data_IF_594070422869
#
_entry.id   IF_594070422869
#
_cell.length_a   1.000
_cell.length_b   1.000
_cell.length_c   1.000
_cell.angle_alpha   90.00
_cell.angle_beta   90.00
_cell.angle_gamma   90.00
#
_symmetry.space_group_name_H-M   'P 1'
#
loop_
_entity.id
_entity.type
_entity.pdbx_description
1 polymer ?
#
# COMPACT_ATOMS: atom_id res chain seq x y z
N UNK A 1 33.73 -8.44 29.39
CA UNK A 1 32.87 -7.93 28.91
C UNK A 1 32.13 -9.29 27.84
N UNK A 2 30.88 -9.39 28.75
CA UNK A 2 29.62 -9.37 27.43
C UNK A 2 28.44 -9.87 28.33
N UNK A 3 28.10 -9.54 29.59
CA UNK A 3 27.31 -9.58 30.47
C UNK A 3 25.76 -8.89 30.16
N UNK A 4 25.88 -7.57 29.36
CA UNK A 4 24.88 -6.50 28.96
C UNK A 4 24.69 -6.45 27.64
N UNK A 5 24.37 -7.30 26.72
CA UNK A 5 23.87 -7.24 25.34
C UNK A 5 22.27 -8.07 25.08
N UNK A 6 21.77 -8.77 26.36
CA UNK A 6 20.96 -9.00 26.05
C UNK A 6 19.61 -8.45 26.96
N UNK A 7 19.98 -7.34 27.62
CA UNK A 7 18.65 -6.30 28.51
C UNK A 7 18.42 -5.07 27.40
N UNK A 8 19.20 -5.25 26.41
CA UNK A 8 18.79 -3.46 25.54
C UNK A 8 18.17 -3.94 24.67
N UNK A 9 18.26 -5.57 23.85
CA UNK A 9 17.44 -5.75 23.24
C UNK A 9 15.34 -5.92 23.23
N UNK A 10 15.85 -6.80 24.74
CA UNK A 10 13.98 -6.76 25.49
C UNK A 10 13.32 -5.74 25.55
N UNK A 11 14.33 -4.19 25.84
CA UNK A 11 13.62 -3.06 26.11
C UNK A 11 13.12 -2.46 24.52
N UNK A 12 14.00 -2.36 23.27
CA UNK A 12 13.59 -2.15 22.12
C UNK A 12 12.22 -3.04 21.65
N UNK A 13 12.11 -4.24 21.91
CA UNK A 13 11.36 -5.08 21.34
C UNK A 13 9.90 -4.73 22.64
N UNK A 14 10.20 -4.52 23.37
CA UNK A 14 8.88 -3.89 24.38
C UNK A 14 8.08 -2.83 23.71
N UNK A 15 9.59 -1.09 23.68
CA UNK A 15 8.98 -0.15 22.72
C UNK A 15 8.47 -0.41 21.58
N UNK A 16 8.77 -1.33 20.69
CA UNK A 16 8.10 -1.24 19.57
C UNK A 16 7.12 -1.65 19.31
N UNK A 17 6.64 -2.77 20.68
CA UNK A 17 4.92 -3.52 20.37
C UNK A 17 4.57 -2.53 20.97
N UNK A 18 4.67 -1.90 21.97
CA UNK A 18 4.19 -0.74 22.81
C UNK A 18 3.56 0.53 21.79
N UNK A 19 4.38 0.84 21.06
CA UNK A 19 4.52 1.78 19.83
C UNK A 19 2.97 1.21 18.86
N UNK A 20 3.35 0.09 18.84
CA UNK A 20 1.95 -0.64 17.81
C UNK A 20 0.85 -0.84 18.40
N UNK A 21 1.13 -0.92 19.81
CA UNK A 21 -0.28 -0.59 20.43
C UNK A 21 -1.35 0.31 20.68
N UNK A 22 -0.82 1.37 20.30
CA UNK A 22 -1.19 3.20 20.31
C UNK A 22 -1.90 2.99 18.46
N UNK A 23 -1.20 1.92 17.85
CA UNK A 23 -1.71 2.70 16.54
C UNK A 23 -3.17 1.77 16.11
N UNK A 24 -3.79 0.93 16.87
CA UNK A 24 -5.29 0.21 17.06
C UNK A 24 -6.14 0.38 17.48
N UNK A 25 -6.46 1.30 17.89
CA UNK A 25 -7.23 2.14 17.98
C UNK A 25 -8.19 3.51 17.41
N UNK A 26 -7.29 2.97 15.72
CA UNK A 26 -8.76 3.69 15.11
C UNK A 26 -9.82 2.55 14.31
N UNK A 27 -10.92 2.57 15.21
CA UNK A 27 -12.15 1.92 14.79
C UNK A 27 -12.59 1.62 12.83
N UNK A 28 -12.13 0.43 12.32
CA UNK A 28 -12.62 0.79 10.79
C UNK A 28 -13.98 1.79 10.57
N UNK A 29 -13.82 2.81 9.60
CA UNK A 29 -15.57 3.05 9.92
C UNK A 29 -16.00 1.80 9.09
N UNK A 30 -17.27 1.52 9.85
CA UNK A 30 -18.26 0.69 9.28
C UNK A 30 -19.13 1.50 7.97
N UNK A 31 -18.58 0.92 7.15
CA UNK A 31 -19.21 1.10 5.13
C UNK A 31 -20.40 0.40 5.24
N UNK A 32 -20.99 0.39 6.17
CA UNK A 32 -22.46 0.41 5.66
C UNK A 32 -22.96 0.39 4.17
N UNK A 33 -22.59 -0.74 3.30
CA UNK A 33 -22.62 -0.49 1.92
C UNK A 33 -23.81 0.44 1.37
N UNK A 34 -24.01 1.46 1.17
CA UNK A 34 -25.11 2.45 0.03
C UNK A 34 -25.12 1.49 -1.37
N UNK A 35 -25.71 1.40 -1.89
CA UNK A 35 -25.95 1.24 -3.41
C UNK A 35 -25.54 2.21 -4.23
N UNK A 36 -24.37 2.16 -4.92
CA UNK A 36 -24.05 3.74 -5.72
C UNK A 36 -25.30 3.48 -7.00
N UNK A 37 -25.69 4.59 -6.92
CA UNK A 37 -26.28 4.97 -8.09
C UNK A 37 -25.44 5.09 -9.41
N UNK A 38 -25.44 4.68 -10.65
CA UNK A 38 -24.43 4.72 -11.44
C UNK A 38 -25.22 5.73 -12.46
N UNK A 39 -24.83 7.20 -11.74
CA UNK A 39 -24.85 8.35 -12.78
C UNK A 39 -23.85 9.39 -12.34
N UNK A 40 -23.06 10.32 -13.49
CA UNK A 40 -22.49 11.43 -13.76
C UNK A 40 -20.93 11.59 -13.25
N UNK A 41 -20.67 12.09 -14.56
CA UNK A 41 -19.12 12.34 -14.61
C UNK A 41 -18.71 12.92 -13.20
N UNK A 42 -17.77 12.56 -12.30
CA UNK A 42 -17.22 13.10 -11.22
C UNK A 42 -16.19 14.66 -12.16
N UNK A 43 -16.70 15.61 -11.88
CA UNK A 43 -15.65 16.48 -11.79
C UNK A 43 -14.69 16.08 -11.00
N UNK A 44 -13.70 15.88 -11.15
CA UNK A 44 -12.09 15.94 -10.42
C UNK A 44 -12.08 17.38 -9.42
N UNK A 45 -12.35 17.33 -8.28
CA UNK A 45 -12.60 19.05 -8.09
C UNK A 45 -10.77 19.32 -7.87
N UNK A 46 -10.74 20.42 -8.78
CA UNK A 46 -9.25 20.57 -8.91
C UNK A 46 -9.14 21.91 -7.87
N UNK A 47 -8.70 21.32 -6.76
CA UNK A 47 -8.07 22.19 -5.57
C UNK A 47 -6.81 22.48 -5.56
N UNK A 48 -6.31 22.71 -6.96
CA UNK A 48 -5.13 23.42 -7.72
C UNK A 48 -3.73 22.89 -6.70
N UNK A 49 -3.92 21.38 -6.19
CA UNK A 49 -2.94 21.14 -5.48
C UNK A 49 -2.48 19.32 -6.05
N UNK A 50 -1.44 19.27 -5.53
CA UNK A 50 -0.58 17.83 -6.16
C UNK A 50 -1.21 16.87 -5.63
N UNK A 51 -1.74 16.15 -5.79
CA UNK A 51 -2.32 14.92 -4.65
C UNK A 51 -1.64 13.44 -5.52
N UNK A 52 -0.97 12.44 -4.69
CA UNK A 52 0.25 11.84 -5.23
C UNK A 52 -0.21 10.81 -4.32
N UNK A 53 -0.48 9.87 -5.42
CA UNK A 53 -1.27 8.41 -5.07
C UNK A 53 -0.15 7.09 -4.93
N UNK A 54 -0.13 6.27 -4.05
CA UNK A 54 0.58 5.15 -4.18
C UNK A 54 -0.45 3.95 -3.88
N UNK A 55 -0.16 3.18 -5.00
CA UNK A 55 -0.65 2.28 -4.96
C UNK A 55 0.54 0.93 -4.75
N UNK A 56 0.26 0.06 -4.02
CA UNK A 56 1.34 -1.19 -3.42
C UNK A 56 0.55 -2.33 -4.44
N UNK A 57 1.77 -2.94 -4.69
CA UNK A 57 1.83 -3.99 -6.00
C UNK A 57 1.12 -5.32 -4.86
N UNK A 58 1.65 -5.42 -3.53
CA UNK A 58 0.83 -6.61 -2.61
C UNK A 58 -0.67 -6.59 -2.79
N UNK A 59 -1.00 -4.98 -2.57
CA UNK A 59 -2.83 -4.78 -2.12
C UNK A 59 -3.69 -5.63 -2.85
N UNK A 60 -2.78 -6.78 -3.93
CA UNK A 60 -3.81 -7.60 -4.32
C UNK A 60 -3.77 -8.73 -3.40
N UNK A 61 -3.00 -8.96 -2.77
CA UNK A 61 -2.93 -10.37 -2.38
C UNK A 61 -3.39 -9.92 -0.44
N UNK A 62 -4.24 -8.98 -0.24
CA UNK A 62 -4.93 -8.96 0.98
C UNK A 62 -6.35 -9.51 1.13
N UNK A 63 -6.58 -10.31 2.37
CA UNK A 63 -7.44 -11.29 2.21
C UNK A 63 -8.65 -10.28 1.88
N UNK A 64 -10.05 -11.19 1.44
CA UNK A 64 -11.43 -10.46 1.75
C UNK A 64 -11.32 -9.12 0.71
N UNK A 65 -12.40 -8.29 1.24
CA UNK A 65 -12.39 -6.55 1.04
C UNK A 65 -11.57 -5.51 0.89
N UNK A 66 -10.28 -5.98 1.68
CA UNK A 66 -8.98 -5.53 1.37
C UNK A 66 -8.20 -5.76 0.23
N UNK A 67 -8.72 -6.74 -0.41
CA UNK A 67 -7.97 -6.83 -1.96
C UNK A 67 -7.88 -5.88 -2.91
N UNK A 68 -6.88 -5.12 -3.08
CA UNK A 68 -6.77 -3.92 -4.39
C UNK A 68 -6.17 -4.42 -5.55
N UNK A 69 -6.58 -4.18 -6.62
CA UNK A 69 -6.07 -3.97 -8.13
C UNK A 69 -5.85 -3.14 -8.72
N UNK A 70 -4.79 -3.02 -9.49
CA UNK A 70 -5.02 -1.25 -10.41
C UNK A 70 -6.41 -0.99 -11.33
N UNK A 71 -6.53 -2.48 -11.73
CA UNK A 71 -7.77 -2.22 -12.54
C UNK A 71 -9.35 -1.83 -12.52
N UNK A 72 -9.60 -1.50 -10.64
CA UNK A 72 -10.00 -1.29 -9.95
C UNK A 72 -9.79 0.31 -9.75
N UNK A 73 -8.97 0.78 -10.22
CA UNK A 73 -8.43 2.29 -9.69
C UNK A 73 -9.19 2.89 -11.07
N UNK A 74 -10.59 3.33 -10.62
CA UNK A 74 -11.13 4.12 -11.97
C UNK A 74 -10.69 5.44 -12.18
N UNK A 75 -10.73 6.21 -13.41
CA UNK A 75 -9.29 7.24 -13.48
C UNK A 75 -10.25 8.49 -12.94
N UNK A 76 -11.62 8.09 -12.84
CA UNK A 76 -12.46 9.90 -12.21
C UNK A 76 -12.75 9.59 -10.98
N UNK A 77 -12.54 8.45 -10.21
CA UNK A 77 -13.06 8.24 -8.53
C UNK A 77 -11.82 8.90 -7.58
N UNK A 78 -10.51 8.07 -8.43
CA UNK A 78 -9.90 8.87 -7.28
C UNK A 78 -8.90 10.51 -7.57
N UNK A 79 -9.25 11.31 -6.60
CA UNK A 79 -8.60 12.45 -6.63
C UNK A 79 -7.46 12.70 -6.73
N UNK A 80 -6.50 11.46 -6.94
CA UNK A 80 -5.10 11.81 -7.37
C UNK A 80 -4.53 12.35 -8.43
N UNK A 81 -3.77 13.60 -8.43
CA UNK A 81 -3.19 14.08 -10.00
C UNK A 81 -1.91 13.15 -10.36
N UNK A 82 -1.30 12.45 -9.50
CA UNK A 82 -0.09 11.19 -9.37
C UNK A 82 -0.54 9.99 -9.23
N UNK A 83 0.06 9.18 -9.84
CA UNK A 83 0.22 7.56 -9.62
C UNK A 83 1.17 6.97 -9.25
N UNK A 84 1.99 6.66 -8.00
CA UNK A 84 3.28 5.82 -8.24
C UNK A 84 2.48 4.85 -7.74
N UNK A 85 2.85 3.76 -8.66
CA UNK A 85 2.89 2.15 -8.47
C UNK A 85 4.22 1.93 -7.57
N UNK A 86 4.12 1.07 -6.38
CA UNK A 86 5.64 0.75 -5.74
C UNK A 86 5.34 -0.85 -5.14
N UNK A 87 6.18 -1.88 -5.38
CA UNK A 87 7.41 -0.68 -4.99
C UNK A 87 8.46 -1.69 -6.57
N UNK A 88 9.12 -0.97 -6.80
CA UNK A 88 10.65 -1.79 -7.72
C UNK A 88 11.34 -1.87 -6.51
N UNK A 89 12.41 -3.58 -6.70
CA UNK A 89 13.77 -3.65 -6.13
C UNK A 89 14.60 -3.30 -6.82
N UNK A 90 15.88 -3.27 -6.08
CA UNK A 90 16.78 -3.29 -6.47
C UNK A 90 17.51 -4.67 -5.87
N UNK A 91 18.79 -4.78 -7.33
CA UNK A 91 19.21 -5.63 -7.66
C UNK A 91 21.02 -5.50 -6.80
N UNK A 92 21.13 -6.31 -5.67
CA UNK A 92 22.40 -5.96 -4.88
C UNK A 92 23.82 -5.69 -5.51
N UNK A 93 23.58 -7.09 -6.50
CA UNK A 93 25.00 -6.92 -7.20
C UNK A 93 25.26 -6.26 -8.74
N UNK A 94 24.14 -5.62 -9.43
CA UNK A 94 24.07 -5.48 -10.16
C UNK A 94 23.71 -3.74 -10.12
N UNK A 95 23.14 -3.44 -9.04
CA UNK A 95 23.07 -2.10 -8.79
C UNK A 95 21.57 -1.75 -9.62
N UNK A 96 20.95 -2.81 -10.65
CA UNK A 96 20.39 -2.44 -11.65
C UNK A 96 18.46 -3.11 -10.66
N UNK A 97 17.44 -1.94 -11.63
CA UNK A 97 15.96 -1.91 -10.81
C UNK A 97 15.56 -3.24 -11.64
N UNK A 98 14.39 -4.35 -10.50
CA UNK A 98 14.16 -5.53 -10.97
C UNK A 98 12.63 -5.57 -10.32
N UNK A 99 11.66 -6.17 -10.96
CA UNK A 99 10.40 -6.33 -10.11
C UNK A 99 10.91 -7.26 -8.91
N UNK A 100 10.12 -6.51 -7.74
CA UNK A 100 9.72 -7.92 -6.86
C UNK A 100 8.41 -8.54 -6.74
N UNK A 101 7.56 -9.12 -7.82
CA UNK A 101 6.20 -9.48 -7.72
C UNK A 101 6.61 -9.67 -9.50
N UNK A 102 7.59 -10.70 -10.35
CA UNK A 102 7.34 -10.81 -11.63
C UNK A 102 6.29 -10.83 -12.62
N UNK A 103 5.56 -11.98 -11.67
CA UNK A 103 4.25 -12.59 -11.79
C UNK A 103 3.01 -11.24 -12.17
N UNK A 104 3.26 -10.45 -11.71
CA UNK A 104 2.25 -9.27 -11.26
C UNK A 104 2.70 -8.11 -12.10
N UNK A 105 3.80 -7.75 -12.44
CA UNK A 105 4.63 -6.80 -12.81
C UNK A 105 4.59 -6.50 -13.78
N UNK A 106 5.24 -8.03 -14.90
CA UNK A 106 5.50 -8.32 -16.12
C UNK A 106 4.45 -8.98 -16.55
N UNK A 107 4.37 -8.98 -18.11
CA UNK A 107 3.11 -10.26 -19.28
C UNK A 107 4.01 -10.89 -19.62
N UNK A 108 5.34 -11.44 -19.26
CA UNK A 108 6.41 -12.64 -19.73
C UNK A 108 6.32 -13.73 -18.33
N UNK A 109 5.86 -14.66 -18.78
CA UNK A 109 5.66 -15.80 -17.74
C UNK A 109 4.38 -16.02 -17.12
N UNK A 110 3.14 -16.27 -18.54
CA UNK A 110 1.96 -16.20 -18.07
C UNK A 110 1.70 -15.03 -16.91
N UNK A 111 2.38 -14.00 -16.83
CA UNK A 111 2.12 -12.69 -15.51
C UNK A 111 0.68 -12.02 -16.10
N UNK A 112 0.25 -11.63 -15.42
CA UNK A 112 -1.14 -10.72 -15.64
C UNK A 112 -0.74 -9.43 -15.89
#
# INVERSE_FOLDING_TARGET
MCANMEATSFCLTALLLLVCSAAIADQPPTVTGGSHPAADGASVTKHGKNVVCYVSSWAVYRPGKGSFDIEQLEPGLTGCSHLVYAFAGLNASSSSIRSLDPFRDLSENYGK
#
